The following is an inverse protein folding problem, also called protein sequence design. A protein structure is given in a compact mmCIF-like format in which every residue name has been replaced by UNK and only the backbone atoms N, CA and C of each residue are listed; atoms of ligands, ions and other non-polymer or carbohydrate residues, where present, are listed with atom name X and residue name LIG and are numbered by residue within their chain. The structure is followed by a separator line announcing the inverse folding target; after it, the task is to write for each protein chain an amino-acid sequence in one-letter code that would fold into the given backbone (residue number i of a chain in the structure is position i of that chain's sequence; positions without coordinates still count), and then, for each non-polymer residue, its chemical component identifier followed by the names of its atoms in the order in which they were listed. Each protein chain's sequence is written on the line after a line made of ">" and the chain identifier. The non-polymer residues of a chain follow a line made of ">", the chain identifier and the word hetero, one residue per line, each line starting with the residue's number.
data_IF_386642559162
#
_entry.id   IF_386642559162
#
_cell.length_a   1.000
_cell.length_b   1.000
_cell.length_c   1.000
_cell.angle_alpha   90.00
_cell.angle_beta   90.00
_cell.angle_gamma   90.00
#
_symmetry.space_group_name_H-M   'P 1'
#
loop_
_entity.id
_entity.type
_entity.pdbx_description
1 polymer ?
#
# COMPACT_ATOMS: atom_id res chain seq x y z
N UNK A 1 -50.70 0.14 -47.84
CA UNK A 1 -49.62 0.97 -48.24
C UNK A 1 -49.14 1.09 -46.94
N UNK A 2 -49.85 0.97 -45.59
CA UNK A 2 -48.57 0.96 -44.42
C UNK A 2 -47.40 -0.07 -43.72
N UNK A 3 -47.20 -1.24 -44.44
CA UNK A 3 -46.18 -2.17 -43.56
C UNK A 3 -45.25 -1.43 -44.28
N UNK A 4 -44.49 -1.33 -45.20
CA UNK A 4 -43.10 -0.49 -46.29
C UNK A 4 -42.43 0.31 -45.42
N UNK A 5 -43.14 1.32 -44.33
CA UNK A 5 -43.04 2.12 -44.45
C UNK A 5 -42.28 1.95 -42.40
N UNK A 6 -42.51 0.96 -41.82
CA UNK A 6 -41.88 0.78 -41.04
C UNK A 6 -40.58 0.14 -40.73
N UNK A 7 -40.55 -1.05 -42.16
CA UNK A 7 -39.28 -1.60 -41.95
C UNK A 7 -38.21 -0.80 -42.58
N UNK A 8 -38.65 0.49 -43.14
CA UNK A 8 -37.30 1.17 -43.46
C UNK A 8 -36.59 2.16 -42.51
N UNK A 9 -38.19 2.39 -41.37
CA UNK A 9 -36.99 3.02 -40.37
C UNK A 9 -36.44 2.07 -39.45
N UNK A 10 -36.97 0.85 -38.59
CA UNK A 10 -36.23 0.07 -38.29
C UNK A 10 -34.76 -0.57 -39.14
N UNK A 11 -34.71 -0.48 -40.05
CA UNK A 11 -33.19 -0.75 -40.80
C UNK A 11 -32.46 0.47 -40.83
N UNK A 12 -32.64 1.87 -40.61
CA UNK A 12 -31.94 3.25 -40.09
C UNK A 12 -32.07 3.24 -38.94
N UNK A 13 -32.67 2.50 -37.92
CA UNK A 13 -32.14 2.83 -36.68
C UNK A 13 -31.08 1.72 -36.14
N UNK A 14 -31.34 0.54 -36.95
CA UNK A 14 -29.74 -0.47 -36.78
C UNK A 14 -28.71 -0.29 -36.74
N UNK A 15 -28.23 1.28 -37.87
CA UNK A 15 -26.88 1.54 -38.49
C UNK A 15 -26.39 3.16 -37.33
N UNK A 16 -27.10 2.89 -36.21
CA UNK A 16 -26.55 3.42 -35.69
C UNK A 16 -25.56 3.79 -34.26
N UNK A 17 -25.83 2.09 -34.34
CA UNK A 17 -24.49 1.42 -33.30
C UNK A 17 -23.23 2.36 -34.08
N UNK A 18 -22.78 3.00 -33.75
CA UNK A 18 -20.87 3.30 -33.48
C UNK A 18 -20.32 2.42 -32.84
N UNK A 19 -19.94 1.18 -33.19
CA UNK A 19 -18.90 0.69 -33.11
C UNK A 19 -17.66 1.67 -32.92
N UNK A 20 -17.45 1.23 -30.94
CA UNK A 20 -16.16 2.15 -30.57
C UNK A 20 -15.08 1.34 -31.48
N UNK A 21 -14.53 2.24 -32.33
CA UNK A 21 -13.19 1.49 -33.02
C UNK A 21 -12.20 1.24 -31.49
N UNK A 22 -11.61 0.32 -31.26
CA UNK A 22 -10.43 0.13 -30.25
C UNK A 22 -9.34 0.64 -31.19
N UNK A 23 -8.53 1.57 -30.08
CA UNK A 23 -7.35 2.18 -30.58
C UNK A 23 -6.34 1.06 -30.15
N UNK A 24 -5.26 1.49 -31.28
CA UNK A 24 -4.30 0.85 -30.74
C UNK A 24 -3.21 1.79 -30.35
N UNK A 25 -2.13 1.11 -29.50
CA UNK A 25 -1.14 1.53 -28.81
C UNK A 25 -0.26 2.74 -29.71
N UNK A 26 -0.16 2.92 -30.97
CA UNK A 26 0.33 4.03 -31.47
C UNK A 26 -0.62 5.32 -31.33
N UNK A 27 -1.86 5.03 -31.82
CA UNK A 27 -2.88 6.34 -31.73
C UNK A 27 -2.68 6.35 -30.17
N UNK A 28 -2.88 4.77 -29.14
CA UNK A 28 -3.06 6.08 -28.07
C UNK A 28 -2.18 6.81 -27.47
N UNK A 29 -0.58 6.34 -27.91
CA UNK A 29 0.15 7.42 -27.41
C UNK A 29 -0.18 8.62 -28.03
N UNK A 30 -0.41 8.67 -29.39
CA UNK A 30 -0.43 9.97 -30.19
C UNK A 30 -1.34 11.35 -29.63
N UNK A 31 -2.71 10.81 -29.11
CA UNK A 31 -3.43 10.95 -28.10
C UNK A 31 -3.65 11.19 -27.07
N UNK A 32 -2.30 11.31 -26.22
CA UNK A 32 -1.99 11.20 -24.86
C UNK A 32 -0.82 12.15 -25.17
N UNK A 33 0.26 12.27 -25.61
CA UNK A 33 1.76 12.61 -25.48
C UNK A 33 1.82 13.40 -25.06
N UNK A 34 1.40 14.98 -25.55
CA UNK A 34 0.69 16.24 -24.84
C UNK A 34 0.04 16.77 -23.72
N UNK A 35 -0.37 15.26 -22.83
CA UNK A 35 -0.94 15.21 -21.64
C UNK A 35 0.19 14.77 -20.32
N UNK A 36 0.93 14.10 -21.12
CA UNK A 36 1.47 12.80 -20.05
C UNK A 36 2.96 13.91 -19.90
N UNK A 37 3.96 14.03 -18.44
CA UNK A 37 4.48 14.89 -18.02
C UNK A 37 5.70 14.23 -17.66
N UNK A 38 6.96 14.66 -17.35
CA UNK A 38 7.60 14.04 -16.21
C UNK A 38 8.04 15.09 -15.03
N UNK A 39 7.88 14.05 -14.28
CA UNK A 39 7.11 15.28 -12.72
C UNK A 39 9.05 14.77 -12.29
N UNK A 40 9.52 16.32 -11.61
CA UNK A 40 10.95 16.16 -10.87
C UNK A 40 10.72 16.85 -9.53
N UNK A 41 11.17 16.15 -8.62
CA UNK A 41 12.14 16.49 -7.65
C UNK A 41 13.34 17.19 -7.81
N UNK A 42 13.54 19.00 -7.83
CA UNK A 42 14.52 19.32 -7.72
C UNK A 42 15.77 20.14 -6.43
N UNK A 43 16.52 20.33 -6.38
CA UNK A 43 17.22 20.65 -5.24
C UNK A 43 17.61 21.65 -5.60
N UNK A 44 17.09 23.00 -4.69
CA UNK A 44 16.72 24.52 -5.04
C UNK A 44 18.27 25.01 -4.96
N UNK A 45 19.32 24.38 -4.55
CA UNK A 45 20.68 25.37 -4.52
C UNK A 45 20.92 24.53 -5.63
N UNK A 46 21.71 23.41 -5.98
CA UNK A 46 21.54 22.82 -7.28
C UNK A 46 21.27 22.59 -8.48
N UNK A 47 20.09 22.76 -8.32
CA UNK A 47 19.10 22.75 -9.57
C UNK A 47 19.09 21.03 -10.26
N UNK A 48 19.78 20.21 -9.40
CA UNK A 48 20.17 18.68 -9.76
C UNK A 48 18.56 18.17 -9.49
N UNK A 49 18.49 16.80 -10.44
CA UNK A 49 16.88 15.84 -10.09
C UNK A 49 17.55 15.33 -8.66
N UNK A 50 16.63 14.98 -7.97
CA UNK A 50 16.77 14.06 -6.29
C UNK A 50 15.57 13.38 -6.83
N UNK A 51 14.93 13.08 -7.35
CA UNK A 51 13.46 12.21 -7.74
C UNK A 51 12.65 12.57 -9.27
N UNK A 52 12.49 11.36 -9.88
CA UNK A 52 11.82 11.78 -10.97
C UNK A 52 10.52 10.60 -11.13
N UNK A 53 9.52 11.32 -11.67
CA UNK A 53 8.18 10.38 -12.18
C UNK A 53 7.60 11.29 -12.86
N UNK A 54 6.42 10.41 -13.62
CA UNK A 54 5.47 11.03 -14.73
C UNK A 54 4.06 11.81 -13.82
N UNK A 55 3.53 12.26 -14.46
CA UNK A 55 2.40 12.85 -14.24
C UNK A 55 1.59 13.38 -15.68
N UNK A 56 0.32 13.67 -15.24
CA UNK A 56 -0.77 13.82 -16.61
C UNK A 56 -1.89 14.81 -16.27
N UNK A 57 -1.96 15.47 -17.17
CA UNK A 57 -3.31 17.17 -17.03
C UNK A 57 -4.42 16.09 -16.37
N UNK A 58 -5.18 16.68 -15.16
CA UNK A 58 -6.23 16.53 -14.94
C UNK A 58 -7.15 17.66 -14.35
N UNK A 59 -8.05 17.63 -14.19
CA UNK A 59 -9.12 18.63 -13.42
C UNK A 59 -9.65 19.77 -15.00
N UNK A 60 -9.28 21.19 -14.17
CA UNK A 60 -9.20 22.17 -15.90
C UNK A 60 -8.19 22.46 -15.90
N UNK A 61 -7.46 21.58 -16.35
CA UNK A 61 -6.10 21.58 -17.28
C UNK A 61 -4.86 22.69 -16.31
N UNK A 62 -4.99 22.89 -15.43
CA UNK A 62 -3.87 23.57 -15.13
C UNK A 62 -3.21 22.63 -13.88
N UNK A 63 -4.14 21.31 -13.60
CA UNK A 63 -3.47 20.17 -12.38
C UNK A 63 -3.25 19.46 -12.82
N UNK A 64 -2.28 18.35 -12.31
CA UNK A 64 -1.20 17.21 -12.66
C UNK A 64 -1.47 16.04 -11.77
N UNK A 65 -2.07 15.26 -12.06
CA UNK A 65 -1.55 14.53 -11.17
C UNK A 65 -0.55 13.27 -10.84
N UNK A 66 -0.38 12.94 -9.80
CA UNK A 66 1.25 11.82 -10.07
C UNK A 66 0.76 11.33 -8.52
N UNK A 67 2.37 10.23 -8.20
CA UNK A 67 2.11 9.82 -6.99
C UNK A 67 2.53 10.50 -6.03
N UNK A 68 2.03 9.94 -4.71
CA UNK A 68 2.31 11.03 -3.40
C UNK A 68 4.06 10.43 -3.34
N UNK A 69 4.77 9.06 -2.99
CA UNK A 69 5.83 8.62 -3.57
C UNK A 69 6.88 9.34 -4.33
N UNK A 70 6.55 10.00 -5.33
CA UNK A 70 7.59 10.51 -6.32
C UNK A 70 7.75 11.77 -5.90
N UNK A 71 6.97 12.47 -5.15
CA UNK A 71 6.97 13.85 -4.52
C UNK A 71 7.38 13.88 -2.73
N UNK A 72 7.69 12.41 -2.29
CA UNK A 72 8.01 12.32 -0.97
C UNK A 72 9.16 13.16 -0.19
N UNK A 73 9.99 13.59 -1.20
CA UNK A 73 10.89 14.53 -0.16
C UNK A 73 10.66 15.84 -0.14
N UNK A 74 9.32 16.45 -1.06
CA UNK A 74 8.89 17.39 -0.68
C UNK A 74 8.47 17.71 0.96
N UNK A 75 7.70 16.64 1.18
CA UNK A 75 7.27 16.44 2.66
C UNK A 75 8.54 16.51 3.85
N UNK A 76 9.69 15.75 3.14
CA UNK A 76 10.55 15.52 4.19
C UNK A 76 11.20 17.37 4.29
N UNK A 77 11.55 17.65 3.12
CA UNK A 77 12.67 19.23 3.27
C UNK A 77 12.14 20.17 2.21
N UNK A 78 10.24 20.16 1.83
CA UNK A 78 10.22 21.85 1.62
C UNK A 78 10.81 22.53 1.36
N UNK A 79 12.02 23.50 2.03
CA UNK A 79 12.59 24.12 1.74
C UNK A 79 13.74 23.87 0.94
N UNK A 80 14.55 22.50 0.97
CA UNK A 80 15.85 21.85 0.12
C UNK A 80 15.18 21.86 -1.53
N UNK A 81 13.63 21.34 -1.48
CA UNK A 81 13.02 21.04 -2.69
C UNK A 81 12.10 22.02 -3.28
N UNK A 82 11.65 21.73 -4.84
CA UNK A 82 10.76 22.16 -5.78
C UNK A 82 10.34 21.12 -6.70
N UNK A 83 9.10 21.29 -7.09
CA UNK A 83 8.48 20.27 -7.67
C UNK A 83 8.55 21.01 -9.16
N UNK A 84 8.77 20.43 -10.21
CA UNK A 84 8.65 21.02 -11.60
C UNK A 84 8.56 19.69 -12.53
N UNK A 85 7.67 20.43 -13.72
CA UNK A 85 7.15 19.26 -14.78
C UNK A 85 8.09 19.76 -15.91
N UNK A 86 8.25 18.84 -16.82
CA UNK A 86 9.06 18.67 -18.52
C UNK A 86 8.16 18.07 -19.30
N UNK A 87 7.71 18.33 -20.09
CA UNK A 87 7.41 18.34 -21.32
C UNK A 87 7.75 17.48 -22.45
N UNK A 88 7.72 17.09 -23.49
CA UNK A 88 8.18 15.90 -24.51
C UNK A 88 8.80 16.96 -25.33
N UNK A 89 8.06 18.42 -25.42
CA UNK A 89 8.77 19.49 -26.25
C UNK A 89 10.17 19.85 -25.76
N UNK A 90 10.24 19.80 -24.61
CA UNK A 90 11.28 20.55 -23.95
C UNK A 90 10.82 21.92 -22.88
N UNK A 91 9.29 22.07 -22.72
CA UNK A 91 9.40 23.36 -22.08
C UNK A 91 9.22 22.68 -20.35
N UNK A 92 9.49 23.14 -19.62
CA UNK A 92 9.16 23.06 -18.01
C UNK A 92 8.70 24.05 -17.36
N UNK A 93 8.10 24.38 -16.22
CA UNK A 93 7.30 25.22 -15.06
C UNK A 93 7.67 24.41 -13.68
N UNK A 94 7.56 25.04 -12.86
CA UNK A 94 7.71 25.04 -11.22
C UNK A 94 5.65 24.39 -11.15
N UNK A 95 5.67 23.47 -10.13
CA UNK A 95 4.41 23.26 -9.32
C UNK A 95 4.36 22.80 -8.07
N UNK A 96 2.99 23.35 -7.91
CA UNK A 96 2.59 23.77 -6.59
C UNK A 96 1.75 22.36 -5.58
N UNK A 97 2.03 21.49 -4.79
CA UNK A 97 1.21 20.75 -3.93
C UNK A 97 -0.05 20.70 -3.37
N UNK A 98 -1.06 20.57 -4.35
CA UNK A 98 -2.10 21.11 -3.85
C UNK A 98 -3.09 20.29 -2.82
N UNK A 99 -2.77 19.11 -3.05
CA UNK A 99 -3.45 17.65 -2.40
C UNK A 99 -3.25 16.52 -2.46
N UNK A 100 -2.96 15.96 -1.62
CA UNK A 100 -2.33 14.13 -1.22
C UNK A 100 -3.58 13.09 -0.95
N UNK A 101 -3.20 11.61 -1.31
CA UNK A 101 -3.99 10.91 -0.52
C UNK A 101 -2.97 9.91 -0.50
N UNK A 102 -2.62 9.86 0.90
CA UNK A 102 -1.22 8.88 1.14
C UNK A 102 -1.13 7.39 0.84
N UNK A 103 -2.88 7.36 1.69
CA UNK A 103 -3.23 5.91 1.94
C UNK A 103 -3.45 4.87 0.32
N UNK A 104 -3.49 6.21 -0.99
CA UNK A 104 -3.09 5.34 -2.07
C UNK A 104 -2.91 5.63 -3.11
N UNK A 105 -1.59 6.80 -2.16
CA UNK A 105 -0.08 7.29 -3.21
C UNK A 105 -0.68 7.72 -4.45
N UNK A 106 -1.43 8.75 -3.69
CA UNK A 106 -1.79 9.69 -5.05
C UNK A 106 -1.60 11.54 -4.74
N UNK A 107 -0.85 11.77 -5.46
CA UNK A 107 -0.60 13.64 -5.52
C UNK A 107 -1.60 14.13 -6.44
N UNK A 108 -1.91 15.72 -6.19
CA UNK A 108 -2.41 16.64 -7.04
C UNK A 108 -1.52 18.03 -6.62
N UNK A 109 -0.91 18.59 -8.16
CA UNK A 109 -0.16 18.99 -8.15
C UNK A 109 -0.75 20.25 -9.31
N UNK A 110 -0.61 21.66 -8.93
CA UNK A 110 -1.58 22.77 -9.47
C UNK A 110 0.42 23.72 -10.44
N UNK A 111 -0.33 24.17 -11.32
CA UNK A 111 0.18 24.75 -12.23
C UNK A 111 -0.15 26.24 -12.14
N UNK A 112 0.41 27.42 -12.51
CA UNK A 112 -0.07 28.71 -12.73
C UNK A 112 -0.72 29.16 -14.43
N UNK A 113 0.15 28.11 -14.89
CA UNK A 113 -0.02 28.40 -16.70
C UNK A 113 -1.41 27.10 -17.08
N UNK A 114 -2.04 27.60 -17.88
CA UNK A 114 -2.63 26.16 -18.44
C UNK A 114 -2.09 25.11 -19.27
N UNK A 115 -1.73 24.28 -18.56
CA UNK A 115 -1.32 23.03 -19.56
C UNK A 115 -1.85 22.18 -20.39
N UNK A 116 -2.87 22.26 -20.66
CA UNK A 116 -3.86 21.85 -21.79
C UNK A 116 -5.06 21.17 -21.58
N UNK A 117 -5.37 20.19 -22.25
CA UNK A 117 -6.56 19.79 -21.88
C UNK A 117 -6.58 18.35 -21.40
N UNK A 118 -7.38 18.18 -19.86
CA UNK A 118 -7.17 16.82 -19.38
C UNK A 118 -8.16 15.80 -20.35
N UNK A 119 -7.12 15.00 -19.99
CA UNK A 119 -8.00 13.34 -20.25
C UNK A 119 -9.01 12.96 -19.82
N UNK A 120 -10.70 12.27 -20.52
CA UNK A 120 -11.31 11.78 -19.56
C UNK A 120 -11.09 10.53 -18.67
N UNK A 121 -11.51 10.57 -17.63
CA UNK A 121 -11.57 9.30 -16.75
C UNK A 121 -12.64 8.82 -16.80
N UNK A 122 -12.54 6.84 -17.15
CA UNK A 122 -13.54 6.15 -17.41
C UNK A 122 -12.72 5.20 -16.19
N UNK A 123 -14.36 3.84 -16.02
CA UNK A 123 -14.17 3.03 -15.26
C UNK A 123 -13.19 1.84 -15.98
N UNK A 124 -13.03 0.96 -14.99
CA UNK A 124 -12.18 -0.25 -15.43
C UNK A 124 -12.91 -0.94 -16.38
N UNK A 125 -12.06 -1.18 -17.64
CA UNK A 125 -12.74 -2.65 -18.35
C UNK A 125 -12.68 -3.70 -18.10
N UNK A 126 -13.06 -4.45 -18.76
CA UNK A 126 -13.12 -5.91 -18.53
C UNK A 126 -11.77 -6.65 -18.43
N UNK A 127 -11.81 -7.62 -17.46
CA UNK A 127 -10.81 -8.12 -16.65
C UNK A 127 -10.54 -8.96 -18.64
N UNK A 128 -8.92 -8.92 -18.41
CA UNK A 128 -8.34 -9.28 -20.11
C UNK A 128 -8.30 -8.20 -21.01
N UNK A 129 -8.73 -7.23 -21.26
CA UNK A 129 -8.94 -5.89 -21.76
C UNK A 129 -7.68 -5.34 -21.66
N UNK A 130 -7.29 -5.26 -23.28
CA UNK A 130 -6.04 -4.46 -23.35
C UNK A 130 -6.13 -3.38 -22.72
N UNK A 131 -5.23 -2.77 -21.76
CA UNK A 131 -5.02 -1.43 -21.30
C UNK A 131 -3.37 -1.07 -21.80
N UNK A 132 -2.85 0.33 -21.45
CA UNK A 132 -1.87 1.14 -21.90
C UNK A 132 -1.51 2.11 -21.31
N UNK A 133 -0.22 1.78 -20.45
CA UNK A 133 0.48 2.55 -19.13
C UNK A 133 1.39 3.79 -20.28
N UNK A 134 1.59 4.98 -19.59
CA UNK A 134 2.12 5.95 -20.17
C UNK A 134 3.02 6.65 -18.94
N UNK A 135 4.36 6.94 -19.54
CA UNK A 135 5.11 7.38 -18.44
C UNK A 135 6.55 7.50 -19.19
N UNK A 136 7.49 8.00 -18.04
CA UNK A 136 8.52 8.52 -18.44
C UNK A 136 10.01 7.51 -17.90
N UNK A 137 10.46 6.46 -18.35
CA UNK A 137 11.03 5.53 -17.45
C UNK A 137 12.67 5.92 -17.66
N UNK A 138 13.19 5.70 -16.17
CA UNK A 138 14.47 5.51 -16.49
C UNK A 138 15.26 7.04 -17.28
N UNK A 139 13.87 8.40 -17.06
CA UNK A 139 14.57 9.46 -17.59
C UNK A 139 14.83 9.41 -19.23
N UNK A 140 14.47 8.65 -19.77
CA UNK A 140 14.59 8.34 -21.46
C UNK A 140 13.65 8.62 -22.31
N UNK A 141 12.59 9.80 -21.38
CA UNK A 141 11.39 10.41 -22.24
C UNK A 141 10.10 9.07 -22.10
N UNK A 142 9.36 9.76 -22.86
CA UNK A 142 7.97 9.19 -22.58
C UNK A 142 7.59 8.14 -23.17
N UNK A 143 7.31 7.07 -22.60
CA UNK A 143 6.78 6.04 -23.69
C UNK A 143 5.95 5.14 -22.85
N UNK A 144 4.99 4.10 -23.35
CA UNK A 144 4.07 3.40 -23.50
C UNK A 144 4.31 1.67 -23.62
N UNK A 145 3.82 1.42 -22.48
CA UNK A 145 3.62 -0.23 -22.15
C UNK A 145 2.31 -0.51 -22.41
N UNK A 146 2.23 -1.51 -22.83
CA UNK A 146 0.84 -2.62 -23.42
C UNK A 146 0.46 -3.69 -22.71
N UNK A 147 -0.40 -3.97 -21.92
CA UNK A 147 -0.36 -5.31 -20.95
C UNK A 147 -1.84 -4.89 -20.63
N UNK A 148 -2.52 -5.98 -20.01
CA UNK A 148 -4.02 -6.22 -20.18
C UNK A 148 -4.31 -6.21 -18.44
N UNK A 149 -5.65 -6.01 -18.45
CA UNK A 149 -6.34 -5.99 -17.31
C UNK A 149 -6.78 -6.92 -16.36
N UNK A 150 -5.47 -7.49 -15.57
CA UNK A 150 -5.81 -8.31 -14.55
C UNK A 150 -6.64 -8.43 -13.54
N UNK A 151 -7.64 -7.73 -13.38
CA UNK A 151 -8.76 -7.37 -12.47
C UNK A 151 -8.13 -6.66 -11.47
N UNK A 152 -9.61 -6.32 -10.37
CA UNK A 152 -9.05 -5.33 -9.04
C UNK A 152 -8.50 -6.85 -8.22
N UNK A 153 -7.31 -6.33 -7.16
CA UNK A 153 -6.91 -6.99 -6.35
C UNK A 153 -7.83 -6.72 -4.67
N UNK A 154 -8.69 -7.77 -4.90
CA UNK A 154 -9.40 -7.89 -3.86
C UNK A 154 -8.66 -8.25 -2.37
N UNK A 155 -7.18 -7.95 -2.59
CA UNK A 155 -6.00 -8.54 -1.35
C UNK A 155 -5.93 -7.77 -0.68
N UNK A 156 -6.01 -6.14 -1.54
CA UNK A 156 -5.32 -5.03 -0.88
C UNK A 156 -6.84 -4.32 -0.49
N UNK A 157 -6.73 -3.38 0.71
CA UNK A 157 -7.81 -2.19 0.81
C UNK A 157 -7.90 -1.35 0.06
N UNK A 158 -6.54 -1.02 -0.62
CA UNK A 158 -6.69 0.30 -1.52
C UNK A 158 -7.21 -0.35 -2.90
N UNK A 159 -7.44 -1.65 -3.29
CA UNK A 159 -8.72 -1.90 -4.59
C UNK A 159 -7.59 -1.71 -5.95
N UNK A 160 -5.97 -2.31 -5.89
CA UNK A 160 -5.45 -1.96 -6.73
C UNK A 160 -5.64 -2.63 -8.05
N UNK A 161 -5.58 -2.49 -9.46
CA UNK A 161 -5.62 -2.94 -10.65
C UNK A 161 -4.20 -3.78 -10.75
N UNK A 162 -4.31 -4.77 -11.22
CA UNK A 162 -3.20 -5.85 -11.31
C UNK A 162 -3.19 -5.57 -12.97
N UNK A 163 -1.64 -5.00 -13.61
CA UNK A 163 -1.23 -5.04 -14.95
C UNK A 163 -0.28 -6.11 -15.49
N UNK A 164 -0.89 -6.70 -16.44
CA UNK A 164 0.19 -7.62 -16.78
C UNK A 164 1.85 -6.97 -17.59
N UNK A 165 1.71 -6.02 -18.03
CA UNK A 165 2.88 -5.12 -18.45
C UNK A 165 3.94 -4.47 -17.94
N UNK A 166 5.45 -4.45 -17.96
CA UNK A 166 6.03 -4.23 -17.36
C UNK A 166 6.06 -2.40 -17.05
N UNK A 167 6.12 -2.35 -15.67
CA UNK A 167 6.38 -0.53 -15.47
C UNK A 167 7.89 -0.30 -14.64
N UNK A 168 8.56 0.61 -15.57
CA UNK A 168 9.93 0.82 -14.95
C UNK A 168 9.78 2.49 -14.21
N UNK A 169 11.09 2.17 -13.18
CA UNK A 169 10.95 3.46 -12.33
C UNK A 169 11.25 4.39 -13.20
N UNK A 170 10.40 5.57 -12.79
CA UNK A 170 9.86 6.66 -13.04
C UNK A 170 8.60 7.10 -14.17
N UNK A 171 8.07 5.19 -14.62
CA UNK A 171 6.38 5.46 -14.82
C UNK A 171 5.91 5.82 -13.97
N UNK A 172 5.96 5.57 -12.48
CA UNK A 172 5.32 6.01 -11.71
C UNK A 172 4.18 7.42 -11.45
N UNK A 173 3.00 7.14 -11.09
CA UNK A 173 2.51 9.08 -11.21
C UNK A 173 2.07 9.21 -12.68
N UNK A 174 2.36 8.69 -13.97
CA UNK A 174 1.84 8.37 -15.10
C UNK A 174 0.09 7.94 -15.45
N UNK A 175 -0.17 8.06 -16.52
CA UNK A 175 -1.89 7.41 -16.58
C UNK A 175 -2.00 6.09 -17.44
N UNK A 176 -2.67 5.47 -16.76
CA UNK A 176 -3.39 3.76 -17.80
C UNK A 176 -4.48 4.17 -18.37
N UNK A 177 -4.90 4.18 -19.71
CA UNK A 177 -5.79 3.98 -20.66
C UNK A 177 -6.30 2.96 -21.14
N UNK A 178 -7.74 2.78 -21.28
CA UNK A 178 -8.38 2.05 -22.08
C UNK A 178 -8.08 2.48 -23.69
N UNK A 179 -8.59 0.84 -24.10
CA UNK A 179 -8.74 0.86 -25.65
C UNK A 179 -9.54 2.58 -26.75
N UNK A 180 -10.08 3.41 -25.59
CA UNK A 180 -10.67 4.69 -26.42
C UNK A 180 -9.64 6.02 -25.97
N UNK A 181 -8.62 5.59 -24.69
CA UNK A 181 -7.92 6.64 -24.76
C UNK A 181 -8.08 7.35 -23.48
N UNK A 182 -9.14 6.89 -22.46
CA UNK A 182 -9.66 7.32 -21.42
C UNK A 182 -8.90 6.83 -20.23
N UNK A 183 -8.80 7.57 -19.44
CA UNK A 183 -7.55 6.99 -17.77
C UNK A 183 -8.48 6.30 -17.38
N UNK A 184 -7.95 5.03 -16.92
CA UNK A 184 -8.28 4.34 -15.94
C UNK A 184 -8.01 4.11 -14.53
N UNK A 185 -6.51 4.61 -14.47
CA UNK A 185 -6.14 4.74 -13.37
C UNK A 185 -4.16 5.61 -13.48
N UNK A 186 -4.02 5.15 -12.18
CA UNK A 186 -2.69 6.16 -12.01
C UNK A 186 -1.43 4.82 -12.18
N UNK A 187 -0.23 4.37 -12.70
CA UNK A 187 0.75 4.19 -12.37
C UNK A 187 1.23 3.87 -11.29
N UNK A 188 1.78 2.57 -10.71
CA UNK A 188 2.18 2.67 -9.15
C UNK A 188 3.61 2.12 -9.87
N UNK A 189 4.23 1.83 -8.46
CA UNK A 189 6.02 0.96 -9.08
C UNK A 189 5.23 -0.53 -9.30
N UNK A 190 6.77 -1.12 -9.73
CA UNK A 190 6.81 -2.49 -10.19
C UNK A 190 6.25 -3.69 -8.60
N UNK A 191 5.66 -4.87 -8.63
CA UNK A 191 6.14 -6.19 -8.49
C UNK A 191 6.91 -6.43 -9.19
N UNK A 192 7.75 -7.38 -8.78
CA UNK A 192 9.23 -8.57 -9.96
C UNK A 192 8.38 -9.19 -11.07
N UNK A 193 8.85 -9.53 -12.06
CA UNK A 193 8.42 -10.30 -13.06
C UNK A 193 7.05 -9.74 -13.58
N UNK A 194 7.45 -8.63 -14.25
CA UNK A 194 6.09 -8.10 -15.41
C UNK A 194 4.87 -7.71 -14.72
N UNK A 195 4.67 -7.93 -13.25
CA UNK A 195 3.17 -7.64 -12.41
C UNK A 195 3.82 -6.38 -12.09
N UNK A 196 2.54 -5.23 -12.19
CA UNK A 196 2.58 -4.13 -12.06
C UNK A 196 1.51 -3.93 -11.42
N UNK A 197 1.01 -2.56 -10.80
CA UNK A 197 -0.31 -2.17 -9.91
C UNK A 197 -0.60 -0.75 -10.40
N UNK A 198 -1.72 -0.58 -10.57
CA UNK A 198 -2.53 0.52 -11.04
C UNK A 198 -3.44 1.14 -10.04
N UNK A 199 -3.55 2.30 -9.34
CA UNK A 199 -4.49 3.06 -8.99
C UNK A 199 -5.91 3.41 -9.81
N UNK A 200 -6.97 2.42 -9.09
CA UNK A 200 -7.78 3.30 -10.05
C UNK A 200 -8.66 4.63 -10.15
N UNK A 201 -8.39 5.25 -11.29
CA UNK A 201 -9.38 6.48 -11.89
C UNK A 201 -10.37 7.49 -10.53
N UNK A 202 -11.07 6.37 -9.89
CA UNK A 202 -12.24 6.53 -8.72
C UNK A 202 -11.67 7.51 -7.80
N UNK A 203 -10.71 7.05 -7.34
CA UNK A 203 -9.50 7.63 -6.33
C UNK A 203 -8.92 9.14 -6.34
N UNK A 204 -8.55 9.63 -7.85
CA UNK A 204 -8.38 10.61 -8.57
C UNK A 204 -9.34 11.39 -8.44
N UNK A 205 -10.59 11.29 -8.81
CA UNK A 205 -11.69 11.98 -9.02
C UNK A 205 -12.04 12.15 -7.49
N UNK A 206 -11.83 11.24 -6.71
CA UNK A 206 -12.33 12.10 -5.07
C UNK A 206 -11.19 13.03 -4.74
N UNK A 207 -10.17 13.23 -5.41
CA UNK A 207 -9.26 13.64 -4.98
C UNK A 207 -9.27 15.13 -5.72
N UNK A 208 -9.08 15.01 -6.91
CA UNK A 208 -9.41 16.33 -7.53
C UNK A 208 -10.48 17.08 -7.27
N UNK A 209 -11.58 16.61 -6.59
CA UNK A 209 -12.89 16.98 -6.07
C UNK A 209 -12.46 18.15 -4.53
N UNK A 210 -11.75 17.23 -3.74
CA UNK A 210 -11.12 17.33 -2.64
C UNK A 210 -10.13 18.81 -2.61
N UNK A 211 -9.45 18.67 -3.39
CA UNK A 211 -8.71 19.45 -3.41
C UNK A 211 -8.87 21.44 -3.38
N UNK A 212 -9.49 21.68 -3.11
CA UNK A 212 -10.22 23.07 -2.72
C UNK A 212 -9.74 23.62 -1.41
N UNK A 213 -9.71 22.86 -0.40
CA UNK A 213 -9.58 22.87 0.69
C UNK A 213 -8.46 23.30 1.78
N UNK A 214 -7.46 22.48 1.62
CA UNK A 214 -6.09 22.34 2.41
C UNK A 214 -4.94 23.12 2.10
N UNK A 215 -4.40 24.12 3.16
CA UNK A 215 -3.07 24.89 2.49
C UNK A 215 -2.25 24.45 2.70
N UNK A 216 -1.18 23.75 2.20
CA UNK A 216 0.18 22.45 2.49
C UNK A 216 1.22 23.38 2.33
N UNK A 217 1.46 24.61 2.87
CA UNK A 217 2.21 25.30 2.87
C UNK A 217 3.86 25.05 3.72
N UNK A 218 4.14 24.33 4.93
CA UNK A 218 4.81 24.27 5.88
C UNK A 218 4.99 22.68 5.78
N UNK A 219 6.41 22.60 6.56
CA UNK A 219 6.63 21.51 6.47
C UNK A 219 5.91 20.57 7.70
N UNK A 220 5.47 21.47 8.84
CA UNK A 220 4.73 21.12 9.74
C UNK A 220 3.10 20.40 9.53
N UNK A 221 2.39 21.71 8.14
CA UNK A 221 1.13 21.23 8.05
C UNK A 221 1.34 20.00 6.55
N UNK A 222 2.52 19.70 6.00
CA UNK A 222 2.42 18.43 5.61
C UNK A 222 2.78 17.12 5.97
N UNK A 223 3.76 17.30 7.00
CA UNK A 223 3.62 16.16 8.17
C UNK A 223 2.61 15.84 8.83
N UNK A 224 1.79 17.22 9.54
CA UNK A 224 0.46 16.74 10.54
C UNK A 224 -0.78 16.08 9.31
N UNK A 225 -0.70 16.14 7.55
CA UNK A 225 -1.84 15.88 6.85
C UNK A 225 -1.43 14.39 6.66
N UNK A 226 0.60 14.18 6.23
CA UNK A 226 0.78 13.08 6.24
C UNK A 226 0.18 12.00 6.94
N UNK A 227 0.09 12.31 8.79
CA UNK A 227 -0.31 11.96 9.97
C UNK A 227 -1.91 11.60 9.88
N UNK A 228 -2.73 12.56 9.59
CA UNK A 228 -4.06 12.79 9.85
C UNK A 228 -4.44 11.70 9.13
N UNK A 229 -3.87 11.83 7.98
CA UNK A 229 -4.25 9.93 6.58
C UNK A 229 -3.76 9.11 7.28
N UNK A 230 -2.89 8.86 7.17
CA UNK A 230 -1.94 7.23 7.75
C UNK A 230 -2.93 6.74 8.90
N UNK A 231 -3.21 7.58 10.12
CA UNK A 231 -3.60 7.12 11.59
C UNK A 231 -5.06 7.18 10.89
N UNK A 232 -5.84 8.11 9.73
CA UNK A 232 -7.46 7.53 9.92
C UNK A 232 -7.70 6.32 9.42
N UNK A 233 -6.90 6.25 8.32
CA UNK A 233 -6.75 5.17 7.75
C UNK A 233 -6.37 3.42 8.20
N UNK A 234 -5.51 3.59 9.15
CA UNK A 234 -5.36 2.50 10.26
C UNK A 234 -6.32 2.44 11.44
N UNK A 235 -6.44 3.37 11.76
CA UNK A 235 -7.59 2.92 12.96
C UNK A 235 -9.13 2.53 11.94
N UNK A 236 -9.30 2.91 11.48
CA UNK A 236 -10.50 1.78 9.83
C UNK A 236 -10.39 0.93 9.58
N UNK A 237 -9.29 0.70 9.35
CA UNK A 237 -8.64 -0.73 9.02
C UNK A 237 -8.73 -1.91 10.12
N UNK A 238 -7.89 -1.37 11.23
CA UNK A 238 -7.89 -2.08 12.75
C UNK A 238 -9.72 -2.34 13.31
N UNK A 239 -10.57 -1.39 13.19
CA UNK A 239 -11.78 -1.14 13.67
C UNK A 239 -12.38 -2.11 12.91
N UNK A 240 -12.31 -2.30 11.35
CA UNK A 240 -12.78 -3.59 10.60
C UNK A 240 -12.57 -4.75 10.76
N UNK A 241 -11.02 -4.81 11.35
CA UNK A 241 -10.63 -6.16 11.85
C UNK A 241 -11.26 -6.46 13.52
N UNK A 242 -11.43 -5.43 14.27
CA UNK A 242 -12.17 -6.10 15.22
C UNK A 242 -13.58 -6.40 15.54
N UNK A 243 -14.21 -5.93 14.50
CA UNK A 243 -15.66 -5.85 14.16
C UNK A 243 -15.89 -7.65 13.54
N UNK A 244 -14.82 -7.79 12.64
CA UNK A 244 -14.99 -9.15 11.81
C UNK A 244 -15.21 -10.65 12.54
N UNK A 245 -15.94 -11.49 11.94
CA UNK A 245 -15.21 -12.68 12.79
C UNK A 245 -13.94 -13.65 11.94
N UNK A 246 -13.34 -14.16 12.93
CA UNK A 246 -11.88 -14.63 12.57
C UNK A 246 -11.61 -15.98 12.28
N UNK A 247 -11.41 -16.51 11.01
CA UNK A 247 -11.93 -17.77 10.82
C UNK A 247 -10.42 -18.95 11.63
N UNK A 248 -10.78 -19.51 12.29
CA UNK A 248 -9.87 -20.56 13.37
C UNK A 248 -8.68 -21.42 12.33
N UNK A 249 -7.34 -21.29 12.74
CA UNK A 249 -6.70 -22.14 12.01
C UNK A 249 -5.87 -23.07 13.62
N UNK A 250 -5.47 -24.53 13.23
CA UNK A 250 -4.89 -25.16 14.23
C UNK A 250 -3.60 -25.22 13.83
N UNK A 251 -3.13 -24.91 15.23
CA UNK A 251 -2.02 -24.79 15.44
C UNK A 251 -1.40 -26.04 16.53
N UNK A 252 -0.93 -27.40 16.16
CA UNK A 252 -0.72 -28.64 17.21
C UNK A 252 -1.47 -28.57 18.11
N UNK A 253 -1.90 -28.00 19.34
CA UNK A 253 -2.65 -28.06 20.45
C UNK A 253 -3.74 -27.11 20.84
N UNK A 254 -3.62 -26.01 19.86
CA UNK A 254 -4.22 -24.84 19.76
C UNK A 254 -5.04 -24.24 18.79
N UNK A 255 -6.19 -23.99 18.74
CA UNK A 255 -6.98 -23.40 17.82
C UNK A 255 -6.64 -21.46 17.85
N UNK A 256 -6.16 -21.38 16.63
CA UNK A 256 -5.28 -19.36 16.83
C UNK A 256 -6.19 -19.15 15.50
N UNK A 257 -6.63 -17.89 15.90
CA UNK A 257 -7.07 -16.84 14.69
C UNK A 257 -5.82 -17.29 12.97
N UNK A 258 -6.58 -17.21 12.26
CA UNK A 258 -6.52 -17.43 11.01
C UNK A 258 -6.02 -16.32 9.99
N UNK A 259 -6.89 -16.20 8.80
CA UNK A 259 -6.89 -15.53 7.30
C UNK A 259 -7.89 -14.15 8.39
N UNK A 260 -7.19 -12.99 9.14
CA UNK A 260 -8.37 -12.46 9.58
C UNK A 260 -8.65 -11.09 8.75
N UNK A 261 -8.51 -11.00 7.45
CA UNK A 261 -9.41 -9.75 6.33
C UNK A 261 -8.54 -10.59 5.33
N UNK A 262 -9.65 -10.27 4.26
CA UNK A 262 -8.92 -10.67 2.78
C UNK A 262 -8.04 -10.44 2.30
N UNK A 263 -7.20 -9.00 3.00
CA UNK A 263 -5.70 -8.54 2.76
C UNK A 263 -4.36 -9.29 3.43
N UNK A 264 -4.83 -10.26 4.36
CA UNK A 264 -4.13 -11.09 5.24
C UNK A 264 -3.70 -12.42 4.20
N UNK A 265 -2.35 -12.70 4.51
CA UNK A 265 -2.04 -13.60 4.03
C UNK A 265 -1.06 -14.56 5.01
N UNK A 266 -1.37 -15.75 5.23
CA UNK A 266 -0.74 -16.43 6.38
C UNK A 266 0.17 -17.80 5.38
N UNK A 267 1.43 -18.10 5.86
CA UNK A 267 2.45 -18.85 5.22
C UNK A 267 3.18 -19.55 5.96
N UNK A 268 3.15 -21.37 5.99
CA UNK A 268 3.76 -21.90 7.03
C UNK A 268 5.47 -21.88 7.01
N UNK A 269 6.23 -21.04 7.87
CA UNK A 269 7.53 -21.12 8.07
C UNK A 269 8.34 -21.92 8.63
N UNK A 270 7.78 -23.21 9.13
CA UNK A 270 8.05 -24.31 10.27
C UNK A 270 9.60 -24.67 9.07
N UNK A 271 10.31 -24.41 9.98
CA UNK A 271 12.03 -25.39 9.59
C UNK A 271 11.49 -26.64 9.63
N UNK A 272 12.24 -27.08 8.20
CA UNK A 272 12.53 -28.60 8.05
C UNK A 272 14.01 -28.79 8.65
N UNK A 273 13.69 -29.01 10.16
CA UNK A 273 14.94 -29.05 11.17
C UNK A 273 15.65 -30.46 10.38
N UNK A 274 16.91 -30.95 10.97
CA UNK A 274 17.44 -31.67 10.54
C UNK A 274 17.17 -33.04 11.60
N UNK A 275 17.30 -34.25 11.16
CA UNK A 275 16.73 -35.75 11.89
C UNK A 275 17.25 -35.98 13.37
N UNK A 276 18.79 -35.33 13.29
CA UNK A 276 19.24 -35.21 14.68
C UNK A 276 18.68 -33.69 15.86
N UNK A 277 18.04 -32.87 15.09
CA UNK A 277 17.09 -31.93 15.97
C UNK A 277 16.82 -32.10 17.18
N UNK A 278 17.29 -32.05 18.38
CA UNK A 278 16.59 -31.55 19.81
C UNK A 278 15.38 -31.51 20.23
N UNK A 279 14.70 -30.51 19.22
CA UNK A 279 13.28 -29.66 18.91
C UNK A 279 12.64 -29.53 17.77
N UNK A 280 11.52 -29.62 17.81
CA UNK A 280 10.53 -29.39 16.86
C UNK A 280 10.20 -27.49 17.24
N UNK A 281 9.99 -27.64 15.49
CA UNK A 281 9.79 -25.98 15.63
C UNK A 281 8.52 -26.05 14.38
N UNK A 282 7.21 -25.10 14.65
CA UNK A 282 6.86 -25.26 13.89
C UNK A 282 6.13 -23.34 14.27
N UNK A 283 5.85 -22.52 12.90
CA UNK A 283 5.73 -21.33 12.90
C UNK A 283 4.78 -20.95 11.83
N UNK A 284 4.00 -20.18 12.26
CA UNK A 284 2.81 -19.55 11.17
C UNK A 284 3.37 -18.34 10.78
N UNK A 285 3.52 -17.81 9.63
CA UNK A 285 3.33 -16.01 9.84
C UNK A 285 2.36 -15.72 8.88
N UNK A 286 1.99 -14.49 9.50
CA UNK A 286 0.42 -13.91 9.00
C UNK A 286 1.25 -12.28 8.29
N UNK A 287 0.42 -11.74 7.51
CA UNK A 287 0.71 -10.12 7.00
C UNK A 287 -0.17 -9.77 6.17
N UNK A 288 -0.44 -7.93 6.13
CA UNK A 288 -1.45 -7.75 5.05
C UNK A 288 -0.24 -7.51 4.26
N UNK A 289 -0.49 -6.90 2.97
CA UNK A 289 0.00 -6.46 2.07
C UNK A 289 0.02 -5.79 1.60
N UNK A 290 -0.37 -4.66 2.56
CA UNK A 290 -0.79 -2.95 1.98
C UNK A 290 0.87 -2.47 2.01
N UNK A 291 1.38 -1.44 2.01
CA UNK A 291 2.39 -0.77 1.71
C UNK A 291 2.04 0.74 1.52
N UNK A 292 1.88 1.26 2.57
CA UNK A 292 1.79 3.16 2.21
C UNK A 292 2.98 3.67 2.67
N UNK A 293 3.65 4.40 1.47
CA UNK A 293 4.63 5.43 1.30
C UNK A 293 4.39 6.12 2.41
N UNK A 294 5.73 6.39 3.32
CA UNK A 294 5.22 7.80 4.21
C UNK A 294 6.34 8.82 4.18
N UNK A 295 7.19 9.01 3.23
CA UNK A 295 7.66 9.99 2.40
C UNK A 295 8.90 9.74 1.26
N UNK A 296 9.40 8.56 1.25
CA UNK A 296 10.13 8.27 -0.10
C UNK A 296 10.21 6.56 -0.30
N UNK A 297 10.56 6.36 -1.06
CA UNK A 297 10.37 4.43 -1.19
C UNK A 297 11.16 3.43 -0.87
N UNK A 298 11.66 4.11 0.42
CA UNK A 298 12.20 3.14 1.24
C UNK A 298 11.25 2.59 2.38
N UNK A 299 10.31 3.90 2.27
CA UNK A 299 9.82 4.27 4.59
C UNK A 299 8.05 3.60 3.88
N UNK A 300 8.06 2.32 4.38
CA UNK A 300 6.52 1.84 4.07
C UNK A 300 6.15 1.64 5.48
N UNK A 301 5.00 1.84 6.00
CA UNK A 301 3.87 1.57 6.51
C UNK A 301 2.53 0.72 6.60
N UNK A 302 2.02 0.95 7.77
CA UNK A 302 0.96 -0.01 7.58
C UNK A 302 1.00 -0.93 7.30
N UNK A 303 1.63 -1.98 7.98
CA UNK A 303 2.12 -3.40 7.94
C UNK A 303 1.39 -3.76 9.42
N UNK A 304 0.83 -4.52 9.51
CA UNK A 304 -0.16 -5.58 10.54
C UNK A 304 0.79 -7.21 9.87
N UNK A 305 1.49 -7.53 11.32
CA UNK A 305 2.09 -8.93 10.99
C UNK A 305 1.76 -9.66 12.33
N UNK A 306 1.12 -11.66 12.32
CA UNK A 306 1.02 -11.86 13.57
C UNK A 306 1.74 -13.00 13.19
N UNK A 307 2.23 -13.45 14.24
CA UNK A 307 3.10 -15.03 14.08
C UNK A 307 2.71 -15.83 15.37
N UNK A 308 2.67 -17.18 14.72
CA UNK A 308 2.52 -18.14 15.96
C UNK A 308 3.67 -19.21 16.03
N UNK A 309 4.04 -19.32 17.12
CA UNK A 309 5.24 -19.98 17.39
C UNK A 309 5.16 -21.35 18.09
N UNK A 310 5.48 -22.34 18.12
CA UNK A 310 4.92 -23.75 19.02
C UNK A 310 5.95 -24.05 18.89
N UNK A 311 6.98 -24.41 20.02
CA UNK A 311 8.17 -25.45 20.16
C UNK A 311 7.90 -26.45 21.32
N UNK A 312 8.25 -27.82 21.02
CA UNK A 312 8.77 -29.19 21.29
C UNK A 312 10.02 -29.81 21.32
N UNK A 313 9.99 -30.79 22.62
CA UNK A 313 10.96 -31.46 22.73
C UNK A 313 11.02 -32.54 23.69
N UNK A 314 11.47 -33.88 23.14
CA UNK A 314 11.13 -34.55 24.38
C UNK A 314 12.92 -35.05 24.78
N UNK A 315 14.27 -34.55 24.33
CA UNK A 315 15.38 -34.35 24.21
C UNK A 315 15.78 -33.37 25.47
N UNK A 316 15.51 -32.18 25.45
CA UNK A 316 15.97 -31.00 26.21
C UNK A 316 15.55 -31.50 27.22
N UNK A 317 16.77 -31.37 28.51
CA UNK A 317 16.42 -30.40 29.93
C UNK A 317 15.65 -29.40 29.99
N UNK A 318 14.25 -29.05 30.77
CA UNK A 318 13.65 -27.75 31.48
C UNK A 318 14.81 -26.61 30.97
N UNK A 319 15.95 -26.63 31.60
CA UNK A 319 16.90 -25.48 31.24
C UNK A 319 17.34 -25.20 30.33
N UNK A 320 17.47 -26.23 29.46
CA UNK A 320 18.09 -26.07 27.76
C UNK A 320 16.93 -25.38 27.03
N UNK A 321 15.48 -25.93 27.31
CA UNK A 321 14.01 -25.84 26.57
C UNK A 321 13.83 -24.42 27.23
N UNK A 322 14.22 -23.73 28.29
CA UNK A 322 14.03 -22.61 28.67
C UNK A 322 14.98 -22.06 28.20
N UNK A 323 15.96 -21.87 27.88
CA UNK A 323 16.94 -21.20 27.30
C UNK A 323 16.98 -21.03 25.68
N UNK A 324 16.64 -22.18 25.08
CA UNK A 324 16.03 -22.10 23.52
C UNK A 324 14.67 -21.50 23.49
N UNK A 325 13.55 -21.31 24.02
CA UNK A 325 12.42 -20.71 24.10
C UNK A 325 12.62 -19.34 24.41
N UNK A 326 13.17 -18.78 25.56
CA UNK A 326 13.78 -17.37 25.45
C UNK A 326 14.48 -16.77 24.39
N UNK A 327 15.27 -17.28 23.67
CA UNK A 327 16.44 -16.98 22.54
C UNK A 327 15.44 -16.65 21.20
N UNK A 328 14.83 -17.60 20.84
CA UNK A 328 13.65 -17.70 19.77
C UNK A 328 12.71 -16.46 20.30
N UNK A 329 12.71 -16.49 21.46
CA UNK A 329 11.49 -15.09 21.56
C UNK A 329 12.03 -13.74 21.51
N UNK A 330 13.29 -13.49 21.53
CA UNK A 330 13.83 -12.11 21.73
C UNK A 330 14.09 -11.61 20.00
N UNK A 331 14.33 -12.46 19.39
CA UNK A 331 14.61 -11.95 18.15
C UNK A 331 13.54 -11.40 16.94
N UNK A 332 12.09 -11.24 17.68
CA UNK A 332 11.02 -10.34 16.98
C UNK A 332 11.07 -9.29 16.11
N UNK A 333 11.87 -8.52 16.57
CA UNK A 333 11.92 -7.39 15.85
C UNK A 333 13.48 -7.27 15.04
N UNK A 334 13.26 -6.61 13.53
CA UNK A 334 14.14 -6.33 13.02
C UNK A 334 13.11 -5.17 12.49
N UNK A 335 13.44 -3.56 12.91
CA UNK A 335 13.55 -2.82 11.92
C UNK A 335 14.62 -1.90 11.10
N UNK A 336 14.37 -1.16 10.13
CA UNK A 336 15.33 -1.11 9.77
C UNK A 336 15.29 0.37 9.85
N UNK A 337 14.56 1.22 10.81
CA UNK A 337 14.01 2.35 10.38
C UNK A 337 15.25 2.87 11.79
N UNK A 338 15.82 3.45 11.72
CA UNK A 338 16.89 4.49 12.48
C UNK A 338 16.60 5.58 13.74
N UNK A 339 16.87 5.89 14.78
CA UNK A 339 16.74 6.55 15.35
C UNK A 339 16.64 7.90 15.40
N UNK A 340 16.69 8.35 14.10
CA UNK A 340 16.70 9.65 13.74
C UNK A 340 14.93 10.16 13.44
N UNK A 341 14.68 8.27 13.27
CA UNK A 341 13.11 8.45 12.59
C UNK A 341 11.97 7.96 13.65
N UNK A 342 12.39 7.24 14.67
CA UNK A 342 11.66 6.60 15.64
C UNK A 342 12.14 6.39 16.88
N UNK A 343 11.44 6.63 18.06
CA UNK A 343 12.33 6.41 19.44
C UNK A 343 12.82 4.55 19.63
N UNK A 344 12.77 4.84 20.76
CA UNK A 344 13.04 3.44 21.84
C UNK A 344 11.78 2.61 22.16
N UNK A 345 11.68 1.97 21.82
CA UNK A 345 10.46 1.22 22.68
C UNK A 345 10.57 0.95 24.03
N UNK A 346 9.15 1.51 24.34
CA UNK A 346 8.85 1.43 25.77
C UNK A 346 7.81 -0.22 25.90
N UNK A 347 8.07 -0.44 26.72
CA UNK A 347 7.51 -2.27 27.04
C UNK A 347 6.81 -2.16 28.33
N UNK A 348 5.91 -2.35 28.54
CA UNK A 348 4.89 -2.62 29.57
C UNK A 348 4.85 -4.70 29.75
N UNK A 349 5.32 -5.16 30.61
CA UNK A 349 4.85 -6.24 30.89
C UNK A 349 4.00 -6.96 32.25
N UNK A 350 3.78 -8.10 31.85
CA UNK A 350 2.18 -8.58 32.47
C UNK A 350 2.37 -10.10 32.33
N UNK A 351 1.00 -10.58 33.64
CA UNK A 351 0.73 -12.16 33.30
C UNK A 351 -0.88 -11.85 32.96
N UNK A 352 -1.34 -12.87 31.97
CA UNK A 352 -2.58 -13.16 31.70
C UNK A 352 -3.12 -13.99 31.68
N UNK A 353 -4.05 -14.61 31.90
CA UNK A 353 -4.87 -15.83 31.58
C UNK A 353 -5.00 -16.38 30.52
N UNK A 354 -4.84 -17.08 29.57
CA UNK A 354 -5.61 -17.39 28.30
C UNK A 354 -5.62 -18.88 27.89
N UNK A 355 -7.39 -19.29 28.23
CA UNK A 355 -7.96 -20.49 28.15
C UNK A 355 -7.24 -21.17 28.73
N UNK A 356 -7.62 -20.88 30.37
CA UNK A 356 -6.81 -21.60 31.31
C UNK A 356 -5.34 -21.79 31.50
N UNK A 357 -4.54 -21.11 30.64
CA UNK A 357 -2.79 -20.91 30.55
C UNK A 357 -2.46 -19.53 31.00
N UNK A 358 -1.36 -19.57 31.75
CA UNK A 358 -0.76 -18.77 32.18
C UNK A 358 0.37 -18.03 31.09
N UNK A 359 0.39 -16.87 30.61
CA UNK A 359 1.48 -16.41 29.70
C UNK A 359 2.12 -15.22 30.12
N UNK A 360 2.91 -14.86 29.72
CA UNK A 360 3.65 -13.81 30.27
C UNK A 360 3.48 -12.72 28.76
N UNK A 361 2.71 -11.45 28.99
CA UNK A 361 2.88 -11.00 27.90
C UNK A 361 3.63 -9.29 27.92
N UNK A 362 4.05 -8.80 26.75
CA UNK A 362 5.27 -7.59 26.79
C UNK A 362 4.29 -6.69 25.77
N UNK A 363 3.53 -5.83 25.96
CA UNK A 363 3.09 -4.40 25.31
C UNK A 363 4.86 -3.26 24.99
N UNK A 364 4.96 -3.12 23.62
CA UNK A 364 5.64 -2.18 23.36
C UNK A 364 5.21 -1.12 22.39
N UNK A 365 5.85 -0.35 22.77
CA UNK A 365 5.44 1.30 21.89
C UNK A 365 6.97 1.74 21.62
N UNK A 366 6.64 2.56 20.78
CA UNK A 366 7.91 3.41 19.89
C UNK A 366 7.33 4.63 19.10
N UNK A 367 7.28 5.75 19.58
CA UNK A 367 6.81 6.64 18.41
C UNK A 367 7.69 6.99 17.38
N UNK A 368 7.18 7.94 16.10
CA UNK A 368 8.19 8.92 15.29
C UNK A 368 7.83 10.04 15.45
N UNK A 369 9.30 10.17 15.51
CA UNK A 369 10.28 11.27 15.71
C UNK A 369 8.95 12.61 15.22
N UNK A 370 8.50 12.55 13.74
CA UNK A 370 8.95 13.58 12.84
C UNK A 370 7.01 13.39 12.63
N UNK A 371 6.15 12.70 13.18
CA UNK A 371 4.75 12.47 12.88
C UNK A 371 4.23 12.25 14.59
N UNK A 372 3.72 13.12 14.63
CA UNK A 372 3.04 13.64 16.15
C UNK A 372 2.22 12.27 16.24
N UNK A 373 1.85 11.34 17.71
CA UNK A 373 0.81 10.70 17.78
C UNK A 373 0.97 8.97 16.93
N UNK A 374 1.65 8.89 16.03
CA UNK A 374 2.10 7.93 14.71
C UNK A 374 2.88 6.62 16.01
N UNK A 375 2.60 5.97 15.69
CA UNK A 375 3.53 4.53 16.69
C UNK A 375 3.69 3.37 15.96
N UNK A 376 4.59 2.56 16.13
CA UNK A 376 4.95 0.79 16.35
C UNK A 376 4.66 0.47 17.72
N UNK A 377 3.95 -0.58 17.07
CA UNK A 377 3.08 -1.73 18.58
C UNK A 377 3.92 -2.89 18.24
N UNK A 378 4.30 -3.54 19.26
CA UNK A 378 4.81 -5.02 19.12
C UNK A 378 4.09 -5.40 19.98
N UNK A 379 3.16 -6.63 20.55
CA UNK A 379 2.64 -7.33 21.28
C UNK A 379 3.80 -8.75 20.82
N UNK A 380 3.79 -9.75 22.37
CA UNK A 380 4.23 -10.67 22.09
C UNK A 380 3.70 -11.27 23.51
N UNK A 381 2.88 -12.44 23.60
CA UNK A 381 2.55 -12.93 24.77
C UNK A 381 3.21 -14.82 24.55
N UNK A 382 3.67 -15.39 25.97
CA UNK A 382 4.73 -16.59 25.75
C UNK A 382 3.93 -17.34 26.69
N UNK A 383 3.74 -18.66 26.79
CA UNK A 383 3.26 -19.77 27.39
C UNK A 383 4.39 -19.80 28.12
N UNK A 384 3.92 -19.67 29.53
CA UNK A 384 4.57 -20.17 30.98
C UNK A 384 4.43 -21.48 31.22
N UNK A 385 4.95 -21.74 32.54
CA UNK A 385 4.81 -22.95 33.36
C UNK A 385 4.89 -24.76 32.88
N UNK A 386 5.66 -24.52 31.40
CA UNK A 386 5.97 -26.00 30.62
C UNK A 386 7.32 -26.28 30.23
N UNK A 387 8.20 -27.11 30.56
CA UNK A 387 9.23 -27.25 30.30
C UNK A 387 9.89 -28.23 29.35
N UNK A 388 8.87 -28.71 28.31
CA UNK A 388 9.44 -29.17 27.03
C UNK A 388 8.09 -29.26 26.11
N UNK A 389 6.96 -27.81 26.16
CA UNK A 389 6.19 -27.56 25.14
C UNK A 389 6.46 -25.80 25.80
N UNK A 390 6.30 -25.31 24.23
CA UNK A 390 5.92 -23.54 24.57
C UNK A 390 5.34 -23.20 23.27
N UNK A 391 4.71 -21.95 23.80
CA UNK A 391 3.55 -21.64 22.32
C UNK A 391 3.99 -19.69 22.58
N UNK A 392 4.11 -19.25 21.67
CA UNK A 392 4.48 -17.34 21.78
C UNK A 392 3.57 -17.14 20.47
N UNK A 393 2.87 -15.74 20.52
CA UNK A 393 2.43 -15.39 19.63
C UNK A 393 3.14 -14.05 19.46
N UNK A 394 3.62 -13.40 18.34
CA UNK A 394 3.86 -11.95 18.15
C UNK A 394 3.00 -10.62 17.51
N UNK A 395 2.26 -9.75 17.34
CA UNK A 395 1.49 -8.93 16.76
C UNK A 395 2.33 -7.80 16.49
N UNK A 396 2.39 -7.20 15.65
CA UNK A 396 3.03 -5.97 14.79
C UNK A 396 2.52 -5.29 14.29
N UNK A 397 2.24 -4.26 14.53
CA UNK A 397 1.57 -2.82 13.90
C UNK A 397 2.30 -1.98 13.58
N UNK A 398 2.58 -1.36 12.01
CA UNK A 398 3.42 0.08 12.27
C UNK A 398 3.09 1.11 11.82
N UNK A 399 3.29 2.51 11.98
CA UNK A 399 2.29 4.00 12.00
C UNK A 399 0.89 3.63 12.51
N UNK A 400 0.71 2.85 14.08
CA UNK A 400 -0.83 3.35 14.03
C UNK A 400 -1.02 4.12 15.32
N UNK A 401 -2.37 4.40 15.24
CA UNK A 401 -2.75 5.00 16.85
C UNK A 401 -2.45 4.17 17.64
N UNK A 402 -1.80 4.47 18.45
CA UNK A 402 -1.62 3.37 19.81
C UNK A 402 -3.03 2.67 20.66
N UNK A 403 -3.94 3.56 20.88
CA UNK A 403 -5.14 3.40 21.92
C UNK A 403 -6.09 2.37 20.34
N UNK A 404 -6.18 3.03 19.22
CA UNK A 404 -6.92 2.03 18.64
C UNK A 404 -6.18 0.14 18.62
N UNK A 405 -5.14 0.34 18.71
CA UNK A 405 -4.68 -1.19 18.43
C UNK A 405 -5.02 -2.21 19.80
N UNK A 406 -5.24 -1.40 21.00
CA UNK A 406 -5.66 -2.25 22.24
C UNK A 406 -6.66 -3.39 21.96
N UNK A 407 -8.41 -2.99 21.53
CA UNK A 407 -8.89 -3.90 21.30
C UNK A 407 -8.76 -4.89 20.23
N UNK A 408 -7.75 -5.01 19.52
CA UNK A 408 -7.18 -5.57 18.38
C UNK A 408 -6.37 -6.43 19.02
N UNK A 409 -5.57 -6.19 20.24
CA UNK A 409 -4.56 -7.62 20.31
C UNK A 409 -5.44 -8.23 21.79
N UNK A 410 -6.22 -7.41 22.50
CA UNK A 410 -7.43 -7.99 23.73
C UNK A 410 -7.81 -9.09 22.21
N UNK A 411 -8.82 -9.37 20.99
CA UNK A 411 -9.49 -10.20 20.72
C UNK A 411 -8.68 -11.09 19.99
N UNK A 412 -7.08 -10.78 19.67
CA UNK A 412 -6.01 -11.97 19.71
C UNK A 412 -6.32 -13.02 20.82
N UNK A 413 -5.96 -12.65 21.80
CA UNK A 413 -5.89 -13.09 23.43
C UNK A 413 -7.23 -13.79 23.37
N UNK A 414 -8.42 -13.37 23.50
CA UNK A 414 -9.56 -14.05 23.51
C UNK A 414 -9.41 -14.98 22.99
N UNK A 415 -9.08 -15.11 21.12
CA UNK A 415 -9.59 -15.93 20.44
C UNK A 415 -8.35 -17.17 20.20
N UNK A 416 -7.28 -17.07 21.34
CA UNK A 416 -6.59 -18.50 21.27
C UNK A 416 -7.18 -19.13 22.06
N UNK A 417 -7.63 -20.99 21.90
CA UNK A 417 -8.38 -21.52 22.52
C UNK A 417 -7.33 -22.89 22.62
N UNK A 418 -6.80 -23.19 23.79
CA UNK A 418 -6.60 -24.41 24.16
C UNK A 418 -7.02 -25.72 24.08
N UNK A 419 -6.84 -26.83 23.17
CA UNK A 419 -7.54 -28.37 22.73
C UNK A 419 -6.65 -29.13 23.84
N UNK A 420 -7.13 -29.99 24.76
CA UNK A 420 -6.35 -30.71 25.64
C UNK A 420 -5.62 -31.91 25.01
#
# INVERSE_FOLDING_TARGET
>A
MIPRIIAIVLILAGLLSQSAIALDSKKIYQLNEERVFQIRVLNRETGKKSSIGSGFIVGDGRQIATNFHVIGQIILEPELFYLSYLRKDGREGELKLLALDVARDLALLGSEELLGTAAEMSELPPRGSPIYAMGNPLDLGLSIAVGTNGGILNQTDDSRILFSGSLNPGMSGGPTFNERGEVIGINVATARNSISFIVPSRFLRDLVTLSTTTSLNSKEDLRAEVTRQVLAYETSYIGQLVERQWPSLTLRKLNLPGIISPTVRCWDNSAKLATTALYKRYQIRCSNKNHIYLDSDNRFVGRLIYEYYWLESDELNAIQFHNLYEDLNKDQIESKLGRDTVSNFNCETWFVEVSSQEMKSNLCRREYVEYEGMSDVLFTAALTGHSNQGFFITVILTAVDFESTLPLIEKFLESIQWNP
#
